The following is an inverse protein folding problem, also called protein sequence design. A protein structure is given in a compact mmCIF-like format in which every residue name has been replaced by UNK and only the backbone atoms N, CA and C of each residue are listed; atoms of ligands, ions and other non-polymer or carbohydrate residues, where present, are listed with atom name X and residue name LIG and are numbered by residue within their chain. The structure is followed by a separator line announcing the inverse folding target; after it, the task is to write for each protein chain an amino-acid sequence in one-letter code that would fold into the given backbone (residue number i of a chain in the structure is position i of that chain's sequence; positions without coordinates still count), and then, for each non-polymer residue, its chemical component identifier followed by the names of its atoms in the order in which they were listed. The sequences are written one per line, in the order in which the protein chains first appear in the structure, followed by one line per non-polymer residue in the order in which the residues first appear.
data_IF_480900884605
#
_entry.id   IF_480900884605
#
_cell.length_a   1.000
_cell.length_b   1.000
_cell.length_c   1.000
_cell.angle_alpha   90.00
_cell.angle_beta   90.00
_cell.angle_gamma   90.00
#
_symmetry.space_group_name_H-M   'P 1'
#
loop_
_entity.id
_entity.type
_entity.pdbx_description
1 polymer ?
#
# COMPACT_ATOMS: atom_id res chain seq x y z
N UNK A 1 17.42 -8.97 1.77
CA UNK A 1 16.99 -8.08 0.68
C UNK A 1 15.23 -7.60 1.01
N UNK A 2 14.93 -6.43 0.75
CA UNK A 2 13.31 -5.91 1.10
C UNK A 2 12.74 -6.65 0.07
N UNK A 3 11.52 -7.51 0.35
CA UNK A 3 9.82 -7.82 -0.28
C UNK A 3 9.74 -7.28 -1.42
N UNK A 4 10.24 -5.89 -1.33
CA UNK A 4 9.30 -4.65 -2.27
C UNK A 4 10.59 -4.45 -3.53
N UNK A 5 12.18 -4.71 -3.42
CA UNK A 5 13.01 -4.59 -4.03
C UNK A 5 12.62 -5.40 -5.17
N UNK A 6 12.22 -6.09 -5.47
CA UNK A 6 12.20 -7.13 -6.65
C UNK A 6 10.84 -7.36 -7.56
N UNK A 7 9.64 -6.70 -6.69
CA UNK A 7 8.31 -6.52 -7.25
C UNK A 7 8.61 -5.38 -8.17
N UNK A 8 9.93 -4.30 -8.24
CA UNK A 8 9.92 -2.69 -8.86
C UNK A 8 11.41 -3.19 -9.34
N UNK A 9 11.71 -4.03 -9.60
CA UNK A 9 13.68 -4.06 -9.39
C UNK A 9 13.75 -4.98 -10.72
N UNK A 10 13.11 -4.65 -12.60
CA UNK A 10 13.74 -4.94 -13.31
C UNK A 10 13.11 -5.43 -14.46
N UNK A 11 11.54 -6.14 -14.61
CA UNK A 11 11.33 -7.11 -15.50
C UNK A 11 10.07 -5.59 -16.25
N UNK A 12 9.63 -6.16 -16.80
CA UNK A 12 8.69 -5.60 -17.95
C UNK A 12 7.48 -6.02 -17.68
N UNK A 13 6.86 -4.66 -16.84
CA UNK A 13 5.67 -4.70 -15.75
C UNK A 13 4.51 -5.04 -17.04
N UNK A 14 3.34 -6.36 -16.20
CA UNK A 14 2.47 -6.71 -17.29
C UNK A 14 2.48 -7.93 -18.49
N UNK A 15 4.38 -8.67 -17.46
CA UNK A 15 4.74 -9.62 -18.80
C UNK A 15 4.00 -11.13 -17.79
N UNK A 16 4.65 -11.73 -18.21
CA UNK A 16 4.22 -13.36 -17.45
C UNK A 16 5.34 -13.51 -16.08
N UNK A 17 6.67 -13.10 -16.38
CA UNK A 17 7.27 -13.26 -15.58
C UNK A 17 7.11 -12.11 -14.44
N UNK A 18 6.83 -11.04 -14.70
CA UNK A 18 6.41 -10.28 -13.72
C UNK A 18 5.27 -10.67 -12.86
N UNK A 19 4.06 -11.39 -13.65
CA UNK A 19 2.95 -11.36 -12.97
C UNK A 19 3.52 -13.19 -12.04
N UNK A 20 4.51 -13.68 -12.50
CA UNK A 20 4.59 -14.90 -11.49
C UNK A 20 5.58 -14.65 -10.43
N UNK A 21 6.28 -13.66 -10.30
CA UNK A 21 7.13 -12.57 -9.24
C UNK A 21 5.84 -12.09 -8.50
N UNK A 22 4.42 -11.05 -8.66
CA UNK A 22 3.86 -11.22 -7.80
C UNK A 22 3.19 -12.26 -7.11
N UNK A 23 2.82 -13.16 -8.00
CA UNK A 23 2.43 -14.62 -6.74
C UNK A 23 3.01 -14.93 -6.27
N UNK A 24 4.53 -15.39 -6.20
CA UNK A 24 5.18 -15.91 -5.41
C UNK A 24 5.31 -15.04 -4.18
N UNK A 25 5.47 -13.46 -4.29
CA UNK A 25 5.53 -12.18 -3.47
C UNK A 25 4.02 -12.63 -2.39
N UNK A 26 2.98 -12.61 -3.32
CA UNK A 26 1.77 -12.98 -2.15
C UNK A 26 1.44 -14.28 -1.43
N UNK A 27 1.89 -15.61 -2.19
CA UNK A 27 2.01 -16.70 -0.98
C UNK A 27 2.90 -16.82 -0.05
N UNK A 28 4.15 -16.42 -0.58
CA UNK A 28 5.24 -16.23 0.72
C UNK A 28 4.07 -15.27 1.93
N UNK A 29 4.08 -13.86 1.44
CA UNK A 29 3.25 -13.19 2.75
C UNK A 29 2.38 -13.72 3.47
N UNK A 30 1.38 -14.29 2.39
CA UNK A 30 -0.02 -14.65 3.19
C UNK A 30 -0.21 -15.94 3.39
N UNK A 31 1.40 -16.98 2.94
CA UNK A 31 1.22 -18.05 3.68
C UNK A 31 0.07 -18.82 2.82
N UNK A 32 -0.42 -18.31 1.47
CA UNK A 32 -1.15 -19.20 0.63
C UNK A 32 -0.77 -19.94 -0.67
N UNK A 33 -1.18 -21.10 -0.83
CA UNK A 33 -0.83 -22.36 -1.74
C UNK A 33 -0.38 -20.80 -3.28
N UNK A 34 0.29 -21.32 -3.66
CA UNK A 34 1.09 -20.48 -5.08
C UNK A 34 0.24 -21.08 -6.12
N UNK A 35 -0.51 -21.38 -6.42
CA UNK A 35 -1.98 -21.52 -7.58
C UNK A 35 -3.20 -20.59 -7.34
N UNK A 36 -3.07 -21.03 -5.65
CA UNK A 36 -4.13 -19.66 -5.57
C UNK A 36 -4.11 -18.12 -5.73
N UNK A 37 -2.50 -17.87 -5.25
CA UNK A 37 -2.33 -16.77 -5.33
C UNK A 37 -1.48 -16.36 -6.90
N UNK A 38 -1.30 -17.19 -7.81
CA UNK A 38 -1.51 -17.12 -9.17
C UNK A 38 -3.17 -16.46 -9.65
N UNK A 39 -3.75 -17.31 -9.29
CA UNK A 39 -5.30 -16.90 -9.94
C UNK A 39 -5.50 -15.70 -9.02
N UNK A 40 -5.12 -14.92 -7.82
CA UNK A 40 -5.10 -13.89 -7.31
C UNK A 40 -4.63 -13.16 -8.20
N UNK A 41 -3.48 -13.09 -8.56
CA UNK A 41 -2.82 -12.21 -9.52
C UNK A 41 -3.16 -12.05 -10.48
N UNK A 42 -3.46 -12.99 -11.31
CA UNK A 42 -4.15 -13.14 -12.70
C UNK A 42 -5.57 -12.20 -12.32
N UNK A 43 -6.14 -12.12 -11.55
CA UNK A 43 -7.79 -11.19 -11.42
C UNK A 43 -7.33 -10.17 -11.21
N UNK A 44 -6.47 -9.91 -10.79
CA UNK A 44 -6.16 -8.27 -9.94
C UNK A 44 -5.04 -7.91 -11.35
N UNK A 45 -4.61 -8.24 -11.85
CA UNK A 45 -4.39 -7.85 -12.93
C UNK A 45 -4.86 -7.21 -14.18
N UNK A 46 -5.82 -7.95 -14.55
CA UNK A 46 -7.43 -7.98 -15.67
C UNK A 46 -8.22 -6.86 -14.80
N UNK A 47 -8.77 -7.01 -13.88
CA UNK A 47 -9.37 -5.54 -12.88
C UNK A 47 -8.39 -4.59 -13.12
N UNK A 48 -7.39 -4.24 -12.93
CA UNK A 48 -6.42 -3.59 -13.25
C UNK A 48 -6.28 -2.79 -13.90
N UNK A 49 -6.04 -3.94 -15.61
CA UNK A 49 -6.38 -2.84 -17.42
C UNK A 49 -7.31 -2.45 -17.01
N UNK A 50 -8.68 -3.17 -16.30
CA UNK A 50 -10.08 -2.71 -17.06
C UNK A 50 -10.26 -1.13 -16.29
N UNK A 51 -9.93 -1.33 -15.13
CA UNK A 51 -10.14 0.04 -14.50
C UNK A 51 -8.78 0.86 -15.01
N UNK A 52 -7.82 0.83 -15.54
CA UNK A 52 -7.15 1.78 -15.90
C UNK A 52 -7.70 2.30 -17.41
N UNK A 53 -7.99 1.32 -18.34
CA UNK A 53 -8.77 1.93 -19.67
C UNK A 53 -9.97 2.64 -19.41
N UNK A 54 -10.84 2.54 -18.52
CA UNK A 54 -12.08 3.29 -17.75
C UNK A 54 -11.45 4.67 -17.26
N UNK A 55 -10.85 4.95 -16.68
CA UNK A 55 -9.98 5.98 -16.43
C UNK A 55 -8.97 6.67 -16.95
N UNK A 56 -9.17 6.58 -18.23
CA UNK A 56 -8.17 6.76 -19.32
C UNK A 56 -6.54 6.76 -18.83
N UNK A 57 -6.45 6.57 -18.02
CA UNK A 57 -4.39 6.23 -17.21
C UNK A 57 -3.41 5.23 -17.69
N UNK A 58 -3.81 4.69 -18.77
CA UNK A 58 -3.32 3.40 -19.15
C UNK A 58 -1.89 4.25 -20.03
N UNK A 59 -1.75 5.21 -20.50
CA UNK A 59 -0.73 5.91 -20.80
C UNK A 59 -0.29 7.19 -20.45
N UNK A 60 -0.57 6.99 -18.86
CA UNK A 60 0.43 8.49 -17.85
C UNK A 60 1.47 8.19 -18.10
N UNK A 61 2.91 9.37 -18.45
CA UNK A 61 4.26 8.99 -18.85
C UNK A 61 5.20 8.48 -17.08
N UNK A 62 6.14 8.22 -17.43
CA UNK A 62 6.91 7.74 -16.72
C UNK A 62 7.53 8.93 -15.71
N UNK A 63 7.37 10.14 -15.82
CA UNK A 63 7.55 11.50 -15.26
C UNK A 63 6.17 11.57 -14.77
N UNK A 64 5.49 10.98 -14.40
CA UNK A 64 3.46 11.79 -14.27
C UNK A 64 3.94 12.23 -12.63
N UNK A 65 4.31 11.52 -11.87
CA UNK A 65 4.74 13.02 -10.53
C UNK A 65 5.04 13.74 -10.34
N UNK A 66 6.19 14.64 -11.27
CA UNK A 66 6.69 15.66 -11.96
C UNK A 66 6.12 16.70 -12.31
N UNK A 67 4.94 15.98 -13.03
CA UNK A 67 3.98 16.64 -14.08
C UNK A 67 2.34 17.28 -13.09
N UNK A 68 2.23 16.48 -12.08
CA UNK A 68 1.81 16.38 -10.89
C UNK A 68 1.92 17.95 -10.62
N UNK A 69 3.14 17.70 -9.41
CA UNK A 69 3.81 18.83 -8.86
C UNK A 69 4.07 20.38 -9.65
N UNK A 70 4.34 20.06 -11.08
CA UNK A 70 4.19 21.18 -11.66
C UNK A 70 3.14 22.35 -11.31
N UNK A 71 1.87 21.11 -12.16
CA UNK A 71 0.73 21.39 -12.09
C UNK A 71 0.49 21.87 -10.97
N UNK A 72 0.40 21.63 -10.18
CA UNK A 72 0.08 21.92 -8.93
C UNK A 72 0.25 23.68 -8.83
N UNK A 73 1.07 24.40 -9.10
CA UNK A 73 1.98 25.85 -9.35
C UNK A 73 0.13 26.50 -9.70
N UNK A 74 -0.46 25.95 -10.73
CA UNK A 74 -1.51 26.36 -11.52
C UNK A 74 -2.65 25.95 -11.14
N UNK A 75 -3.04 24.80 -10.88
CA UNK A 75 -4.33 23.93 -10.47
C UNK A 75 -4.76 24.06 -9.23
N UNK A 76 -5.68 24.83 -8.57
CA UNK A 76 -6.21 25.00 -6.91
C UNK A 76 -6.63 23.83 -6.32
N UNK A 77 -7.50 23.06 -7.39
CA UNK A 77 -7.96 21.56 -6.76
C UNK A 77 -6.79 20.96 -6.87
N UNK A 78 -5.39 20.59 -8.08
CA UNK A 78 -4.62 19.71 -7.46
C UNK A 78 -3.69 20.37 -6.17
N UNK A 79 -3.99 21.76 -6.01
CA UNK A 79 -2.90 22.06 -4.71
C UNK A 79 -3.90 21.50 -3.19
N UNK A 80 -5.10 22.00 -3.50
CA UNK A 80 -5.78 21.52 -2.16
C UNK A 80 -5.65 20.20 -1.95
N UNK A 81 -5.67 18.92 -2.77
CA UNK A 81 -5.44 17.79 -3.16
C UNK A 81 -4.32 17.38 -2.33
N UNK A 82 -2.94 17.68 -2.54
CA UNK A 82 -1.81 17.68 -2.28
C UNK A 82 -1.36 17.87 -0.96
N UNK A 83 -1.92 19.30 -0.58
CA UNK A 83 -2.03 19.67 0.41
C UNK A 83 -2.50 18.67 1.68
N UNK A 84 -3.50 17.92 1.36
CA UNK A 84 -3.89 16.94 2.41
C UNK A 84 -3.08 16.22 2.88
N UNK A 85 -2.73 15.13 1.84
CA UNK A 85 -1.87 13.86 2.14
C UNK A 85 -0.06 14.72 2.48
N UNK A 86 0.06 15.74 2.18
CA UNK A 86 1.30 16.23 3.40
C UNK A 86 0.91 16.61 4.31
N UNK A 87 -0.29 16.63 4.95
CA UNK A 87 -0.90 16.87 6.31
C UNK A 87 -0.46 16.03 6.93
N UNK A 88 -0.46 14.23 6.40
CA UNK A 88 -0.22 13.13 6.43
C UNK A 88 1.23 12.69 6.79
N UNK A 89 1.87 13.98 6.14
CA UNK A 89 3.31 13.38 6.10
C UNK A 89 3.81 13.15 4.91
N UNK A 90 3.11 12.79 3.71
CA UNK A 90 3.49 12.66 2.09
C UNK A 90 4.97 14.05 1.66
N UNK A 91 5.49 13.21 1.44
CA UNK A 91 6.50 14.14 1.11
C UNK A 91 6.08 14.82 -0.91
N UNK A 92 7.02 15.40 -1.42
CA UNK A 92 7.27 15.48 -2.77
C UNK A 92 7.99 14.43 -3.48
N UNK A 93 8.85 13.81 -2.88
CA UNK A 93 9.53 12.86 -3.13
C UNK A 93 8.46 11.11 -3.76
N UNK A 94 7.77 11.18 -2.11
CA UNK A 94 6.77 10.06 -1.78
C UNK A 94 5.76 10.04 -3.04
N UNK A 95 5.14 11.47 -3.60
CA UNK A 95 4.31 11.79 -5.11
C UNK A 95 4.94 11.20 -6.11
N UNK A 96 6.22 11.85 -6.43
CA UNK A 96 7.00 11.73 -7.55
C UNK A 96 7.29 10.11 -7.68
N UNK A 97 7.52 9.72 -6.48
CA UNK A 97 8.03 8.16 -6.84
C UNK A 97 6.57 7.36 -7.41
N UNK A 98 5.80 7.41 -6.31
CA UNK A 98 4.21 7.06 -6.74
C UNK A 98 3.92 6.79 -7.61
N UNK A 99 3.73 8.33 -8.12
CA UNK A 99 3.08 9.00 -9.73
C UNK A 99 3.68 8.54 -11.03
N UNK A 100 4.98 8.38 -10.31
CA UNK A 100 6.00 7.74 -11.95
C UNK A 100 6.06 6.78 -12.06
N UNK A 101 5.81 5.93 -11.42
CA UNK A 101 5.53 4.21 -11.90
C UNK A 101 4.19 4.03 -12.58
N UNK A 102 4.58 3.33 -13.30
CA UNK A 102 3.77 2.60 -14.48
C UNK A 102 1.92 2.05 -13.83
N UNK A 103 0.93 2.51 -14.35
CA UNK A 103 -0.27 2.60 -14.11
C UNK A 103 -0.78 1.06 -13.50
N UNK A 104 -0.45 0.37 -14.11
CA UNK A 104 -0.97 -1.03 -14.13
C UNK A 104 -0.26 -1.98 -12.61
N UNK A 105 1.00 -1.61 -12.61
CA UNK A 105 1.72 -2.26 -11.60
C UNK A 105 1.30 -1.59 -10.37
N UNK A 106 1.30 0.02 -10.36
CA UNK A 106 0.44 1.03 -8.97
C UNK A 106 -0.97 0.12 -8.47
N UNK A 107 -1.54 -0.27 -9.59
CA UNK A 107 -3.57 -0.71 -9.42
C UNK A 107 -3.19 -2.16 -8.98
N UNK A 108 -2.17 -3.03 -9.55
CA UNK A 108 -1.76 -4.45 -9.09
C UNK A 108 -1.00 -4.24 -7.50
N UNK A 109 -0.09 -3.16 -6.99
CA UNK A 109 0.19 -3.58 -5.71
C UNK A 109 -1.09 -2.61 -5.06
N UNK A 110 -2.11 -1.48 -4.90
CA UNK A 110 -3.01 -1.45 -4.19
C UNK A 110 -4.10 -2.80 -4.67
N UNK A 111 -4.34 -3.70 -5.29
CA UNK A 111 -5.15 -4.66 -5.15
C UNK A 111 -4.54 -5.70 -3.86
N UNK A 112 -2.84 -6.18 -4.41
CA UNK A 112 -1.76 -6.64 -3.56
C UNK A 112 -2.31 -6.33 -2.17
N UNK A 113 -2.19 -4.91 -1.21
CA UNK A 113 -2.13 -5.10 0.17
C UNK A 113 -3.49 -4.93 0.49
N UNK A 114 -4.44 -4.90 -0.42
CA UNK A 114 -6.03 -4.94 -0.19
C UNK A 114 -5.91 -6.77 -0.09
N UNK A 115 -5.56 -7.67 -0.57
CA UNK A 115 -5.24 -8.95 -0.65
C UNK A 115 -4.80 -9.61 0.63
N UNK A 116 -3.90 -8.91 1.23
CA UNK A 116 -3.04 -9.45 2.30
C UNK A 116 -4.00 -9.08 3.87
N UNK A 117 -4.87 -7.77 3.65
CA UNK A 117 -5.29 -7.43 4.55
C UNK A 117 -6.78 -8.37 4.40
N UNK A 118 -7.46 -8.81 3.90
CA UNK A 118 -8.14 -10.25 3.54
C UNK A 118 -7.75 -11.17 3.87
N UNK A 119 -7.16 -12.12 3.33
CA UNK A 119 -5.86 -12.79 4.06
C UNK A 119 -6.13 -13.10 5.59
N UNK A 120 -5.37 -11.75 6.10
CA UNK A 120 -5.03 -11.32 7.66
C UNK A 120 -6.84 -11.58 7.91
N UNK A 121 -7.56 -10.93 7.39
CA UNK A 121 -8.95 -11.03 8.00
C UNK A 121 -9.54 -12.30 7.98
N UNK A 122 -9.21 -13.03 6.94
CA UNK A 122 -10.14 -14.46 6.86
C UNK A 122 -9.20 -15.36 7.98
N UNK A 123 -7.82 -15.60 7.95
CA UNK A 123 -7.65 -16.29 9.13
C UNK A 123 -7.99 -15.81 10.56
N UNK A 124 -8.50 -14.50 10.86
CA UNK A 124 -8.85 -14.13 12.06
C UNK A 124 -10.23 -15.02 12.18
N UNK A 125 -10.95 -14.83 11.12
CA UNK A 125 -12.50 -15.25 11.28
C UNK A 125 -12.69 -16.68 11.65
N UNK A 126 -11.52 -17.98 10.55
CA UNK A 126 -11.01 -19.29 10.71
C UNK A 126 -10.92 -19.74 12.11
N UNK A 127 -10.12 -18.60 13.23
CA UNK A 127 -10.04 -18.39 14.50
C UNK A 127 -10.90 -18.76 15.32
N UNK A 128 -12.14 -18.07 14.79
CA UNK A 128 -13.36 -17.94 15.65
C UNK A 128 -13.38 -16.12 15.89
N UNK A 129 -13.03 -15.08 15.10
CA UNK A 129 -13.46 -13.79 15.61
C UNK A 129 -14.43 -13.58 14.69
N UNK A 130 -15.42 -12.64 15.71
CA UNK A 130 -16.33 -12.07 14.71
C UNK A 130 -15.65 -11.27 13.40
N UNK A 131 -16.79 -11.04 12.96
CA UNK A 131 -16.51 -9.96 11.30
C UNK A 131 -15.55 -8.77 11.66
N UNK A 132 -16.05 -7.98 13.11
CA UNK A 132 -15.78 -6.67 13.22
C UNK A 132 -14.32 -7.06 14.36
N UNK A 133 -14.20 -8.00 14.85
CA UNK A 133 -13.03 -8.21 15.22
C UNK A 133 -12.02 -8.72 14.53
N UNK A 134 -12.17 -9.91 13.66
CA UNK A 134 -11.13 -9.82 12.48
C UNK A 134 -10.63 -8.09 11.30
N UNK A 135 -11.85 -7.63 11.54
CA UNK A 135 -11.31 -6.43 10.80
C UNK A 135 -10.47 -5.40 11.70
N UNK A 136 -10.65 -5.63 13.16
CA UNK A 136 -9.91 -4.61 13.78
C UNK A 136 -8.33 -5.45 14.21
N UNK A 137 -8.29 -6.71 14.20
CA UNK A 137 -6.99 -7.79 13.81
C UNK A 137 -6.00 -7.25 12.73
N UNK A 138 -7.16 -7.48 11.62
CA UNK A 138 -6.34 -6.99 10.15
C UNK A 138 -5.13 -5.62 10.25
N UNK A 139 -6.56 -4.61 10.65
CA UNK A 139 -5.84 -3.47 11.06
C UNK A 139 -5.08 -3.25 11.90
N UNK A 140 -4.78 -4.02 12.59
CA UNK A 140 -3.73 -3.84 14.15
C UNK A 140 -2.04 -4.22 13.24
N UNK A 141 -2.15 -5.10 12.47
CA UNK A 141 -1.17 -5.47 11.84
C UNK A 141 -0.99 -5.35 10.47
N UNK A 142 -1.55 -4.32 9.81
CA UNK A 142 -1.09 -4.27 8.55
C UNK A 142 -1.64 -2.67 8.05
N UNK A 143 -1.17 -2.08 7.22
CA UNK A 143 -1.21 -0.83 6.78
C UNK A 143 -3.00 -0.86 5.91
N UNK A 144 -3.45 0.12 6.43
CA UNK A 144 -4.77 0.46 5.56
C UNK A 144 -4.44 1.52 4.91
N UNK A 145 -4.64 2.11 3.61
CA UNK A 145 -4.46 2.78 2.34
C UNK A 145 -5.88 3.22 1.80
N UNK A 146 -5.99 4.64 1.70
CA UNK A 146 -7.12 5.08 0.89
C UNK A 146 -7.41 6.65 1.27
N UNK A 147 -8.26 7.39 1.09
CA UNK A 147 -8.28 8.65 1.18
C UNK A 147 -8.34 8.46 2.97
N UNK A 148 -7.68 9.73 3.47
CA UNK A 148 -7.74 9.74 4.91
C UNK A 148 -8.48 10.63 5.59
N UNK A 149 -9.65 11.58 4.77
CA UNK A 149 -10.48 12.08 5.06
C UNK A 149 -11.36 10.98 5.06
N UNK A 150 -11.76 9.82 5.16
CA UNK A 150 -12.31 8.94 4.90
C UNK A 150 -12.58 8.31 6.44
N UNK A 151 -13.48 8.85 7.44
CA UNK A 151 -13.72 8.40 8.47
C UNK A 151 -15.15 7.61 8.94
N UNK A 152 -15.54 7.04 7.59
CA UNK A 152 -16.49 5.83 7.82
C UNK A 152 -16.54 4.53 8.73
N UNK A 153 -15.40 4.34 8.80
CA UNK A 153 -14.80 2.63 9.35
C UNK A 153 -13.90 3.15 10.77
N UNK A 154 -12.55 3.83 10.22
CA UNK A 154 -11.97 4.17 11.50
C UNK A 154 -11.66 6.03 11.87
N UNK A 155 -11.28 6.12 13.08
CA UNK A 155 -11.28 8.03 13.56
C UNK A 155 -9.59 7.83 13.29
N UNK A 156 -9.78 9.27 13.86
CA UNK A 156 -7.96 9.63 14.85
C UNK A 156 -7.04 9.17 13.71
N UNK A 157 -5.94 8.49 14.80
CA UNK A 157 -4.84 8.07 13.87
C UNK A 157 -4.86 6.70 12.70
N UNK A 158 -6.43 6.06 13.20
CA UNK A 158 -6.91 4.37 12.48
C UNK A 158 -7.32 4.99 11.59
N UNK A 159 -7.61 6.20 10.72
CA UNK A 159 -8.17 6.69 9.49
C UNK A 159 -7.11 6.03 8.69
N UNK A 160 -7.16 6.02 7.14
CA UNK A 160 -6.42 5.43 6.16
C UNK A 160 -5.01 6.44 6.00
N UNK A 161 -3.83 5.91 5.48
CA UNK A 161 -3.08 6.21 5.09
C UNK A 161 -2.92 6.97 3.59
N UNK A 162 -2.45 7.63 3.24
CA UNK A 162 -2.43 8.17 1.57
C UNK A 162 -1.90 6.91 1.04
N UNK A 163 -1.73 6.65 0.38
CA UNK A 163 -1.49 5.40 -1.02
C UNK A 163 0.32 5.97 -1.05
N UNK A 164 0.55 7.21 -0.88
CA UNK A 164 1.53 7.38 -2.04
C UNK A 164 3.12 7.62 -0.26
N UNK A 165 2.57 7.09 0.82
CA UNK A 165 3.19 6.69 1.44
C UNK A 165 4.16 5.25 1.76
N UNK A 166 3.14 4.21 1.00
CA UNK A 166 3.57 3.15 1.01
C UNK A 166 4.49 2.50 0.80
N UNK A 167 5.38 3.15 -0.52
CA UNK A 167 6.74 2.70 -0.71
C UNK A 167 7.84 3.08 0.47
N UNK A 168 7.35 4.14 1.24
CA UNK A 168 8.23 4.70 2.24
C UNK A 168 8.38 3.90 3.56
N UNK A 169 6.70 3.50 3.62
CA UNK A 169 6.36 2.76 4.72
C UNK A 169 7.21 1.37 5.04
N UNK A 170 7.21 1.04 3.48
CA UNK A 170 7.01 -0.59 3.08
C UNK A 170 9.14 -0.31 3.66
N UNK A 171 9.63 0.28 2.88
CA UNK A 171 11.34 0.66 3.24
C UNK A 171 12.10 1.02 5.03
N UNK A 172 10.64 0.95 5.66
CA UNK A 172 10.96 1.40 7.15
C UNK A 172 10.44 0.14 7.49
N UNK A 173 9.48 -0.50 7.51
CA UNK A 173 9.05 -1.79 7.70
C UNK A 173 9.92 -3.04 7.60
N UNK A 174 10.87 -2.91 6.38
CA UNK A 174 11.74 -4.10 6.16
C UNK A 174 13.48 -3.51 6.87
N UNK A 175 13.13 -2.32 7.32
CA UNK A 175 14.46 -1.83 7.89
C UNK A 175 14.57 -2.24 9.77
N UNK A 176 12.92 -2.06 10.06
CA UNK A 176 12.61 -2.47 11.67
C UNK A 176 12.86 -4.36 11.71
N UNK A 177 11.84 -4.95 10.34
CA UNK A 177 11.51 -6.50 10.88
C UNK A 177 13.35 -7.23 10.62
N UNK A 178 14.11 -6.69 9.87
CA UNK A 178 15.63 -7.07 9.66
C UNK A 178 16.43 -6.77 10.43
N UNK A 179 16.13 -6.04 11.66
CA UNK A 179 17.10 -5.34 12.74
C UNK A 179 16.28 -5.64 13.94
N UNK A 180 15.12 -5.36 14.36
CA UNK A 180 14.53 -5.61 15.87
C UNK A 180 13.19 -6.37 15.77
N UNK A 181 12.49 -7.71 15.37
CA UNK A 181 11.41 -7.59 14.93
C UNK A 181 10.43 -7.88 16.23
N UNK A 182 11.07 -8.56 17.35
CA UNK A 182 10.07 -8.53 18.76
C UNK A 182 10.01 -7.03 18.99
N UNK A 183 10.85 -6.16 18.86
CA UNK A 183 10.50 -4.51 19.15
C UNK A 183 9.35 -4.33 18.56
N UNK A 184 9.40 -4.99 17.07
CA UNK A 184 8.38 -3.67 16.11
C UNK A 184 7.15 -4.44 16.77
N UNK A 185 7.23 -5.92 16.91
CA UNK A 185 5.82 -6.63 17.64
C UNK A 185 4.96 -5.57 18.98
N UNK A 186 6.27 -5.09 19.31
CA UNK A 186 5.62 -4.38 20.87
C UNK A 186 5.36 -3.07 20.95
N UNK A 187 5.48 -2.22 19.62
CA UNK A 187 5.51 -1.08 19.22
C UNK A 187 4.06 -1.50 18.27
N UNK A 188 3.53 -2.39 17.61
CA UNK A 188 2.65 -2.48 17.04
C UNK A 188 1.59 -2.67 18.06
N UNK A 189 1.39 -3.38 19.20
CA UNK A 189 0.92 -3.69 20.26
C UNK A 189 0.56 -2.54 21.07
N UNK A 190 1.57 -1.97 21.39
CA UNK A 190 1.50 0.01 21.90
C UNK A 190 0.57 1.10 20.75
N UNK A 191 0.38 0.75 20.03
CA UNK A 191 -0.62 2.08 19.22
C UNK A 191 -1.91 0.91 18.93
N UNK A 192 -3.00 1.83 18.78
CA UNK A 192 -4.42 1.30 18.09
C UNK A 192 -4.67 0.75 16.82
N UNK A 193 -3.48 0.71 15.82
CA UNK A 193 -3.16 0.02 14.69
C UNK A 193 -1.94 0.30 14.21
N UNK A 194 -1.97 -0.22 13.21
CA UNK A 194 -0.34 0.20 12.20
C UNK A 194 -0.55 1.50 11.85
N UNK A 195 -1.68 1.58 11.08
CA UNK A 195 -1.69 3.59 10.41
C UNK A 195 -1.48 4.21 11.89
N UNK A 196 -1.82 3.92 13.16
CA UNK A 196 -1.68 4.89 14.04
C UNK A 196 -0.04 4.81 14.52
N UNK A 197 0.68 3.49 14.17
CA UNK A 197 2.16 3.50 14.66
C UNK A 197 2.62 4.48 13.59
N UNK A 198 3.08 4.15 12.21
CA UNK A 198 2.86 4.99 10.61
C UNK A 198 2.85 6.46 11.02
N UNK A 199 1.83 6.91 11.66
CA UNK A 199 1.77 8.78 11.88
C UNK A 199 2.28 8.63 12.78
N UNK A 200 3.03 8.13 14.34
CA UNK A 200 3.51 8.42 15.45
C UNK A 200 5.11 8.55 14.71
N UNK A 201 5.70 7.25 13.75
CA UNK A 201 6.64 7.33 13.78
C UNK A 201 7.01 8.91 12.30
N UNK A 202 6.21 9.02 11.98
CA UNK A 202 6.57 10.35 10.69
C UNK A 202 6.72 10.98 11.74
N UNK A 203 5.39 11.71 12.28
CA UNK A 203 5.58 12.74 13.73
C UNK A 203 6.85 12.90 14.35
N UNK A 204 7.31 11.84 14.59
CA UNK A 204 9.23 11.61 15.12
C UNK A 204 10.18 11.63 14.12
N UNK A 205 9.89 11.96 12.90
CA UNK A 205 10.61 11.71 12.10
C UNK A 205 11.44 10.66 11.82
N UNK A 206 11.13 9.60 12.04
CA UNK A 206 11.86 8.23 11.78
C UNK A 206 11.79 7.28 10.82
N UNK A 207 10.49 7.74 9.95
CA UNK A 207 10.09 7.00 8.60
C UNK A 207 10.14 8.29 7.40
#
# INVERSE_FOLDING_TARGET
MGFRKQLLGGGQTGTREWEEQVAQDFAEVTGSPIEEARAFVRVSVEAAKTDARKEGTENFPPNYGDLLLEKERSNPRLKNELAKIRQEGVTDEDIRRYWSMNDLERRVLEKFYQGILYATWKMAREAGLSSKQAAVFARKYHPYYGNPDDTRVTTGDDRPLPIELMMREDAWFDKQRSGNPSQLKQRLEEHSSYNALIRAEIRAGRI
#
